data_IF_109431464059
#
_entry.id   IF_109431464059
#
_cell.length_a   1.000
_cell.length_b   1.000
_cell.length_c   1.000
_cell.angle_alpha   90.00
_cell.angle_beta   90.00
_cell.angle_gamma   90.00
#
_symmetry.space_group_name_H-M   'P 1'
#
loop_
_entity.id
_entity.type
_entity.pdbx_description
1 polymer ?
2 polymer ?
#
loop_
_entity_poly.entity_id
_entity_poly.type
_entity_poly.pdbx_seq_one_letter_code
_entity_poly.pdbx_strand_id
2 'polydeoxyribonucleotide' '(DG)(DC)(DA)(DT)(DA)(DA)(DC)(DT)(DT)(DC)(DG)(DT)(DA)(DT)(DA)(DG)(DC)(DA)(DT)(DA)(DT)(DG)(DC)(DG)(DA)(DA)(DG)(DC)(DA)(DT)(DA)(DT)(DG)(DC)(DT)(DA)(DT)(DA)(DC)(DG)(DA)(DA)(DG)(DT)(DT)(DA)(DT)(DG)(DC)' ?
#
# COMPACT_ATOMS: atom_id res chain seq x y z
N UNK A 20 -14.19 2.37 24.69
CA UNK A 20 -14.50 3.23 23.51
C UNK A 20 -15.08 4.57 23.95
N UNK A 21 -16.27 4.54 24.55
CA UNK A 21 -17.05 5.76 24.71
C UNK A 21 -16.22 6.85 25.37
N UNK A 22 -15.59 6.53 26.50
CA UNK A 22 -14.84 7.53 27.25
C UNK A 22 -13.63 8.01 26.46
N UNK A 23 -12.86 7.07 25.93
CA UNK A 23 -11.69 7.39 25.09
C UNK A 23 -12.11 8.08 23.80
N UNK A 24 -13.18 7.63 23.16
CA UNK A 24 -13.66 8.31 21.96
C UNK A 24 -14.07 9.75 22.25
N UNK A 25 -14.86 9.97 23.30
CA UNK A 25 -15.28 11.32 23.66
C UNK A 25 -14.10 12.20 24.05
N UNK A 26 -13.09 11.63 24.71
CA UNK A 26 -11.85 12.35 24.97
C UNK A 26 -11.14 12.74 23.67
N UNK A 27 -10.93 11.78 22.77
CA UNK A 27 -10.28 12.05 21.51
C UNK A 27 -11.03 13.07 20.66
N UNK A 28 -12.36 13.09 20.76
CA UNK A 28 -13.15 14.08 20.03
C UNK A 28 -12.92 15.49 20.54
N UNK A 29 -12.42 15.64 21.77
CA UNK A 29 -11.91 16.95 22.20
C UNK A 29 -10.73 17.38 21.34
N UNK A 30 -9.83 16.45 21.00
CA UNK A 30 -8.78 16.76 20.04
C UNK A 30 -9.34 16.94 18.64
N UNK A 31 -10.39 16.19 18.30
CA UNK A 31 -11.06 16.43 17.03
C UNK A 31 -11.59 17.85 16.94
N UNK A 32 -12.18 18.35 18.02
CA UNK A 32 -12.57 19.75 18.05
C UNK A 32 -11.37 20.68 17.96
N UNK A 33 -10.31 20.36 18.71
CA UNK A 33 -9.12 21.21 18.75
C UNK A 33 -8.24 21.06 17.52
N UNK A 34 -8.25 19.89 16.87
CA UNK A 34 -7.37 19.60 15.74
C UNK A 34 -8.16 18.76 14.74
N UNK A 35 -8.95 19.45 13.91
CA UNK A 35 -9.96 18.83 13.07
C UNK A 35 -9.41 18.18 11.81
N UNK A 36 -8.15 18.43 11.45
CA UNK A 36 -7.62 18.02 10.15
C UNK A 36 -6.59 16.92 10.35
N UNK A 37 -6.84 15.78 9.70
CA UNK A 37 -5.90 14.67 9.60
C UNK A 37 -6.27 13.85 8.39
N UNK A 38 -5.34 13.04 7.91
CA UNK A 38 -5.69 11.94 7.03
C UNK A 38 -6.59 10.94 7.75
N UNK A 39 -7.51 10.35 6.98
CA UNK A 39 -8.30 9.23 7.49
C UNK A 39 -7.43 8.09 7.99
N UNK A 40 -6.23 7.92 7.45
CA UNK A 40 -5.28 6.91 7.93
C UNK A 40 -4.64 7.27 9.27
N UNK A 41 -4.49 8.54 9.61
CA UNK A 41 -3.88 8.87 10.89
C UNK A 41 -4.83 8.67 12.05
N UNK A 42 -6.02 9.27 11.96
CA UNK A 42 -6.94 9.25 13.07
C UNK A 42 -7.55 7.87 13.28
N UNK A 43 -7.53 7.02 12.26
CA UNK A 43 -7.76 5.59 12.48
C UNK A 43 -6.71 5.00 13.43
N UNK A 44 -5.45 5.40 13.26
CA UNK A 44 -4.35 4.72 13.90
C UNK A 44 -4.22 5.11 15.37
N UNK A 45 -4.37 6.40 15.64
CA UNK A 45 -4.23 6.89 17.02
C UNK A 45 -5.25 6.25 17.95
N UNK A 46 -6.48 6.07 17.48
CA UNK A 46 -7.50 5.42 18.30
C UNK A 46 -7.12 3.98 18.63
N UNK A 47 -6.62 3.22 17.64
CA UNK A 47 -6.23 1.85 17.89
C UNK A 47 -4.99 1.71 18.76
N UNK A 48 -4.11 2.71 18.81
CA UNK A 48 -3.09 2.71 19.86
C UNK A 48 -3.71 2.93 21.24
N UNK A 49 -4.60 3.93 21.34
CA UNK A 49 -5.18 4.24 22.65
C UNK A 49 -5.96 3.08 23.24
N UNK A 50 -6.67 2.33 22.40
CA UNK A 50 -7.33 1.11 22.88
C UNK A 50 -6.37 0.18 23.63
N UNK A 51 -5.21 -0.11 23.05
CA UNK A 51 -4.28 -1.03 23.68
C UNK A 51 -3.67 -0.43 24.94
N UNK A 52 -3.31 0.86 24.90
CA UNK A 52 -2.81 1.48 26.12
C UNK A 52 -3.83 1.41 27.24
N UNK A 53 -5.09 1.76 26.95
CA UNK A 53 -6.12 1.73 27.99
C UNK A 53 -6.33 0.32 28.52
N UNK A 54 -6.37 -0.68 27.65
CA UNK A 54 -6.52 -2.06 28.12
C UNK A 54 -5.42 -2.45 29.08
N UNK A 55 -4.17 -2.24 28.69
CA UNK A 55 -3.08 -2.55 29.62
C UNK A 55 -3.21 -1.75 30.91
N UNK A 56 -3.57 -0.47 30.80
CA UNK A 56 -3.70 0.38 31.98
C UNK A 56 -4.78 -0.10 32.93
N UNK A 57 -5.79 -0.78 32.41
CA UNK A 57 -6.76 -1.43 33.29
C UNK A 57 -6.18 -2.69 33.91
N UNK A 58 -5.61 -3.57 33.10
CA UNK A 58 -5.22 -4.88 33.61
C UNK A 58 -4.09 -4.80 34.63
N UNK A 59 -3.37 -3.67 34.71
CA UNK A 59 -2.58 -3.32 35.88
C UNK A 59 -2.85 -1.86 36.25
N UNK A 60 -3.72 -1.65 37.24
CA UNK A 60 -4.39 -0.38 37.47
C UNK A 60 -3.44 0.79 37.72
N UNK A 61 -3.45 1.75 36.79
CA UNK A 61 -2.70 3.00 36.93
C UNK A 61 -3.54 4.09 36.29
N UNK A 62 -3.15 5.35 36.51
CA UNK A 62 -3.89 6.45 35.92
C UNK A 62 -3.75 6.41 34.40
N UNK A 63 -4.87 6.62 33.70
CA UNK A 63 -4.97 6.24 32.30
C UNK A 63 -4.49 7.34 31.34
N UNK A 64 -4.84 8.60 31.58
CA UNK A 64 -4.50 9.64 30.61
C UNK A 64 -3.13 10.24 30.85
N UNK A 65 -2.85 10.87 31.99
CA UNK A 65 -1.53 11.51 32.15
C UNK A 65 -0.44 10.46 32.31
N UNK A 66 0.45 10.37 31.32
CA UNK A 66 1.44 9.31 31.33
C UNK A 66 2.50 9.57 32.39
N UNK A 67 2.93 8.49 33.05
CA UNK A 67 4.12 8.48 33.88
C UNK A 67 5.25 7.79 33.14
N UNK A 68 6.44 8.39 33.06
CA UNK A 68 7.51 7.74 32.26
C UNK A 68 7.88 6.35 32.74
N UNK A 69 7.74 6.05 34.03
CA UNK A 69 8.00 4.70 34.50
C UNK A 69 6.97 3.71 33.97
N UNK A 70 5.72 4.15 33.85
CA UNK A 70 4.70 3.31 33.23
C UNK A 70 4.97 3.10 31.74
N UNK A 71 5.41 4.15 31.05
CA UNK A 71 5.82 3.99 29.65
C UNK A 71 6.96 2.99 29.55
N UNK A 72 7.90 3.03 30.49
CA UNK A 72 9.00 2.08 30.52
C UNK A 72 8.49 0.64 30.70
N UNK A 73 7.53 0.47 31.60
CA UNK A 73 6.91 -0.85 31.76
C UNK A 73 6.22 -1.30 30.48
N UNK A 74 5.49 -0.39 29.85
CA UNK A 74 4.77 -0.75 28.63
C UNK A 74 5.71 -1.16 27.52
N UNK A 75 6.78 -0.39 27.32
CA UNK A 75 7.74 -0.72 26.29
C UNK A 75 8.44 -2.04 26.56
N UNK A 76 8.74 -2.35 27.82
CA UNK A 76 9.27 -3.68 28.11
C UNK A 76 8.25 -4.79 27.87
N UNK A 77 7.00 -4.55 28.22
CA UNK A 77 5.95 -5.54 27.95
C UNK A 77 5.78 -5.81 26.46
N UNK A 78 5.81 -4.77 25.63
CA UNK A 78 5.78 -5.00 24.18
C UNK A 78 7.03 -5.73 23.71
N UNK A 79 8.20 -5.34 24.21
CA UNK A 79 9.42 -5.99 23.77
C UNK A 79 9.42 -7.48 24.10
N UNK A 80 8.80 -7.85 25.22
CA UNK A 80 8.68 -9.27 25.54
C UNK A 80 7.78 -10.04 24.58
N UNK A 81 6.81 -9.36 23.93
CA UNK A 81 6.10 -10.01 22.84
C UNK A 81 6.88 -10.00 21.53
N UNK A 82 8.03 -9.35 21.49
CA UNK A 82 8.91 -9.46 20.34
C UNK A 82 8.42 -8.77 19.09
N UNK A 83 7.58 -7.75 19.22
CA UNK A 83 7.15 -6.99 18.06
C UNK A 83 8.35 -6.33 17.40
N UNK A 84 8.28 -6.17 16.08
CA UNK A 84 9.35 -5.49 15.35
C UNK A 84 9.49 -4.05 15.82
N UNK A 85 10.74 -3.58 15.84
CA UNK A 85 11.08 -2.29 16.43
C UNK A 85 10.33 -1.14 15.76
N UNK A 86 10.07 -1.28 14.46
CA UNK A 86 9.29 -0.28 13.74
C UNK A 86 7.88 -0.13 14.30
N UNK A 87 7.34 -1.18 14.93
CA UNK A 87 6.04 -1.04 15.59
C UNK A 87 6.14 -0.25 16.88
N UNK A 88 7.06 -0.63 17.76
CA UNK A 88 7.16 0.02 19.06
C UNK A 88 7.46 1.50 18.89
N UNK A 89 8.38 1.83 17.98
CA UNK A 89 8.67 3.25 17.75
C UNK A 89 7.43 4.02 17.31
N UNK A 90 6.49 3.34 16.65
CA UNK A 90 5.24 3.99 16.29
C UNK A 90 4.31 4.18 17.47
N UNK A 91 4.19 3.15 18.32
CA UNK A 91 3.38 3.34 19.53
C UNK A 91 3.89 4.52 20.35
N UNK A 92 5.21 4.61 20.53
CA UNK A 92 5.78 5.74 21.26
C UNK A 92 5.50 7.06 20.55
N UNK A 93 5.59 7.07 19.22
CA UNK A 93 5.28 8.29 18.50
C UNK A 93 3.87 8.76 18.72
N UNK A 94 2.92 7.84 18.64
CA UNK A 94 1.52 8.23 18.81
C UNK A 94 1.24 8.74 20.21
N UNK A 95 1.82 8.10 21.23
CA UNK A 95 1.66 8.63 22.59
C UNK A 95 2.18 10.06 22.70
N UNK A 96 3.34 10.32 22.10
CA UNK A 96 3.89 11.68 22.18
C UNK A 96 3.04 12.67 21.40
N UNK A 97 2.51 12.26 20.24
CA UNK A 97 1.60 13.14 19.51
C UNK A 97 0.38 13.49 20.35
N UNK A 98 -0.17 12.50 21.06
CA UNK A 98 -1.35 12.75 21.87
C UNK A 98 -1.07 13.73 23.00
N UNK A 99 0.07 13.54 23.70
CA UNK A 99 0.43 14.51 24.73
C UNK A 99 0.66 15.90 24.14
N UNK A 100 1.38 15.99 23.02
CA UNK A 100 1.67 17.28 22.40
C UNK A 100 0.40 18.05 22.06
N UNK A 101 -0.46 17.46 21.23
CA UNK A 101 -1.64 18.19 20.79
C UNK A 101 -2.67 18.35 21.90
N UNK A 102 -2.61 17.53 22.95
CA UNK A 102 -3.42 17.81 24.13
C UNK A 102 -2.88 19.01 24.90
N UNK A 103 -1.56 19.14 25.03
CA UNK A 103 -1.00 20.24 25.76
C UNK A 103 -0.35 19.85 27.07
N UNK A 104 0.49 18.82 27.02
CA UNK A 104 1.25 18.36 28.17
C UNK A 104 2.68 18.08 27.73
N UNK A 105 3.63 18.02 28.66
CA UNK A 105 5.00 17.64 28.28
C UNK A 105 5.04 16.27 27.62
N UNK A 106 5.92 16.15 26.63
CA UNK A 106 6.06 14.90 25.89
C UNK A 106 6.75 13.83 26.73
N UNK A 107 6.19 12.63 26.84
CA UNK A 107 6.93 11.52 27.45
C UNK A 107 8.30 11.27 26.84
N UNK A 108 8.48 11.56 25.55
CA UNK A 108 9.77 11.39 24.91
C UNK A 108 10.84 12.29 25.50
N UNK A 109 10.46 13.29 26.30
CA UNK A 109 11.42 14.12 27.00
C UNK A 109 12.18 13.36 28.08
N UNK A 110 11.66 12.22 28.54
CA UNK A 110 12.36 11.44 29.57
C UNK A 110 13.65 10.83 29.03
N UNK A 111 14.73 11.01 29.79
CA UNK A 111 15.99 10.32 29.53
C UNK A 111 15.82 8.79 29.56
N UNK A 112 15.12 8.29 30.56
CA UNK A 112 14.91 6.85 30.70
C UNK A 112 14.18 6.26 29.50
N UNK A 113 13.13 6.93 29.02
CA UNK A 113 12.41 6.46 27.84
C UNK A 113 13.34 6.35 26.63
N UNK A 114 14.17 7.37 26.41
CA UNK A 114 15.16 7.28 25.35
C UNK A 114 16.11 6.11 25.58
N UNK A 115 16.62 5.97 26.80
CA UNK A 115 17.59 4.94 27.09
C UNK A 115 17.06 3.55 26.78
N UNK A 116 15.83 3.26 27.22
CA UNK A 116 15.22 1.97 26.93
C UNK A 116 14.94 1.81 25.44
N UNK A 117 14.51 2.87 24.76
CA UNK A 117 14.30 2.76 23.32
C UNK A 117 15.58 2.40 22.60
N UNK A 118 16.67 3.09 22.91
CA UNK A 118 17.97 2.78 22.31
C UNK A 118 18.42 1.36 22.64
N UNK A 119 18.24 0.95 23.91
CA UNK A 119 18.66 -0.40 24.30
C UNK A 119 17.91 -1.46 23.51
N UNK A 120 16.58 -1.42 23.52
CA UNK A 120 15.84 -2.47 22.84
C UNK A 120 16.06 -2.40 21.33
N UNK A 121 16.26 -1.20 20.78
CA UNK A 121 16.58 -1.09 19.36
C UNK A 121 17.86 -1.83 19.01
N UNK A 122 18.91 -1.59 19.78
CA UNK A 122 20.16 -2.33 19.57
C UNK A 122 19.98 -3.82 19.78
N UNK A 123 19.27 -4.21 20.85
CA UNK A 123 19.11 -5.63 21.15
C UNK A 123 18.43 -6.36 20.01
N UNK A 124 17.27 -5.88 19.57
CA UNK A 124 16.54 -6.56 18.51
C UNK A 124 17.22 -6.44 17.15
N UNK A 125 18.00 -5.40 16.91
CA UNK A 125 18.80 -5.38 15.69
C UNK A 125 19.88 -6.46 15.74
N UNK A 126 20.56 -6.59 16.87
CA UNK A 126 21.54 -7.66 17.04
C UNK A 126 20.89 -9.04 16.98
N UNK A 127 19.60 -9.13 17.28
CA UNK A 127 18.87 -10.40 17.11
C UNK A 127 18.67 -10.81 15.65
N UNK A 128 19.00 -9.97 14.67
CA UNK A 128 19.05 -10.43 13.30
C UNK A 128 17.81 -10.25 12.47
N UNK A 129 16.94 -9.30 12.81
CA UNK A 129 15.78 -9.01 11.98
C UNK A 129 16.22 -8.48 10.61
N UNK A 130 15.31 -8.58 9.64
CA UNK A 130 15.51 -8.02 8.31
C UNK A 130 14.21 -7.37 7.84
N UNK A 131 14.35 -6.27 7.12
CA UNK A 131 13.22 -5.70 6.41
C UNK A 131 12.81 -6.58 5.23
N UNK A 132 11.51 -6.72 5.04
CA UNK A 132 10.96 -7.55 3.97
C UNK A 132 11.11 -6.87 2.61
N UNK A 133 10.99 -7.68 1.56
CA UNK A 133 10.86 -7.18 0.19
C UNK A 133 9.90 -8.07 -0.58
N UNK A 134 9.00 -7.45 -1.33
CA UNK A 134 7.97 -8.19 -2.04
C UNK A 134 8.57 -9.04 -3.16
N UNK A 135 7.85 -10.12 -3.49
CA UNK A 135 8.17 -10.90 -4.69
C UNK A 135 7.99 -10.05 -5.94
N UNK A 136 8.87 -10.26 -6.92
CA UNK A 136 8.97 -9.41 -8.09
C UNK A 136 8.15 -9.99 -9.24
N UNK A 137 7.23 -9.18 -9.78
CA UNK A 137 6.42 -9.54 -10.95
C UNK A 137 7.20 -9.28 -12.24
N UNK A 138 8.26 -10.06 -12.42
CA UNK A 138 9.11 -9.91 -13.59
C UNK A 138 8.36 -10.18 -14.89
N UNK A 139 8.86 -9.59 -15.97
CA UNK A 139 8.18 -9.54 -17.26
C UNK A 139 7.74 -10.92 -17.76
N UNK A 140 8.56 -11.94 -17.54
CA UNK A 140 8.22 -13.28 -18.05
C UNK A 140 6.93 -13.82 -17.45
N UNK A 141 6.62 -13.49 -16.20
CA UNK A 141 5.36 -13.97 -15.65
C UNK A 141 4.18 -13.29 -16.33
N UNK A 142 4.33 -12.00 -16.65
CA UNK A 142 3.30 -11.32 -17.41
C UNK A 142 3.08 -11.96 -18.77
N UNK A 143 4.18 -12.24 -19.49
CA UNK A 143 4.06 -12.91 -20.78
C UNK A 143 3.39 -14.29 -20.66
N UNK A 144 3.68 -15.03 -19.60
CA UNK A 144 3.05 -16.33 -19.43
C UNK A 144 1.55 -16.20 -19.16
N UNK A 145 1.17 -15.36 -18.21
CA UNK A 145 -0.25 -15.23 -17.89
C UNK A 145 -1.01 -14.66 -19.08
N UNK A 146 -0.40 -13.77 -19.85
CA UNK A 146 -1.01 -13.31 -21.09
C UNK A 146 -1.19 -14.47 -22.07
N UNK A 147 -0.13 -15.25 -22.28
CA UNK A 147 -0.22 -16.39 -23.18
C UNK A 147 -1.36 -17.34 -22.80
N UNK A 148 -1.62 -17.48 -21.49
CA UNK A 148 -2.77 -18.28 -21.05
C UNK A 148 -4.11 -17.59 -21.29
N UNK A 149 -4.28 -16.35 -20.83
CA UNK A 149 -5.58 -15.68 -20.84
C UNK A 149 -5.95 -15.01 -22.16
N UNK A 150 -5.02 -14.89 -23.10
CA UNK A 150 -5.28 -14.14 -24.33
C UNK A 150 -6.54 -14.59 -25.04
N UNK A 151 -6.88 -15.88 -24.96
CA UNK A 151 -8.07 -16.38 -25.64
C UNK A 151 -9.36 -16.07 -24.89
N UNK A 152 -9.28 -15.55 -23.67
CA UNK A 152 -10.43 -15.51 -22.79
C UNK A 152 -11.51 -14.57 -23.33
N UNK A 153 -12.78 -14.96 -23.09
CA UNK A 153 -13.93 -14.13 -23.41
C UNK A 153 -14.80 -13.79 -22.21
N UNK A 154 -14.72 -14.55 -21.12
CA UNK A 154 -15.46 -14.22 -19.91
C UNK A 154 -15.03 -12.87 -19.37
N UNK A 155 -16.01 -11.97 -19.19
CA UNK A 155 -15.73 -10.55 -19.00
C UNK A 155 -14.72 -10.27 -17.90
N UNK A 156 -14.93 -10.86 -16.72
CA UNK A 156 -14.05 -10.55 -15.61
C UNK A 156 -12.63 -11.07 -15.82
N UNK A 157 -12.42 -11.95 -16.80
CA UNK A 157 -11.05 -12.25 -17.20
C UNK A 157 -10.45 -11.07 -17.94
N UNK A 158 -11.21 -10.50 -18.87
CA UNK A 158 -10.77 -9.37 -19.66
C UNK A 158 -10.37 -8.21 -18.75
N UNK A 159 -11.20 -7.94 -17.74
CA UNK A 159 -10.88 -6.85 -16.83
C UNK A 159 -9.50 -7.03 -16.21
N UNK A 160 -9.24 -8.21 -15.64
CA UNK A 160 -7.96 -8.44 -14.97
C UNK A 160 -6.80 -8.38 -15.95
N UNK A 161 -6.97 -8.94 -17.15
CA UNK A 161 -5.90 -8.90 -18.14
C UNK A 161 -5.57 -7.47 -18.55
N UNK A 162 -6.57 -6.60 -18.66
CA UNK A 162 -6.28 -5.18 -18.91
C UNK A 162 -5.60 -4.53 -17.71
N UNK A 163 -6.15 -4.78 -16.51
CA UNK A 163 -5.63 -4.13 -15.32
C UNK A 163 -4.14 -4.37 -15.17
N UNK A 164 -3.72 -5.63 -15.20
CA UNK A 164 -2.31 -5.92 -15.03
C UNK A 164 -1.47 -5.28 -16.14
N UNK A 165 -2.02 -5.24 -17.35
CA UNK A 165 -1.32 -4.63 -18.47
C UNK A 165 -1.00 -3.16 -18.25
N UNK A 166 -1.90 -2.44 -17.59
CA UNK A 166 -1.56 -1.07 -17.20
C UNK A 166 -0.67 -1.06 -15.97
N UNK A 167 -1.06 -1.77 -14.92
CA UNK A 167 -0.42 -1.60 -13.61
C UNK A 167 1.05 -1.98 -13.63
N UNK A 168 1.46 -2.84 -14.55
CA UNK A 168 2.90 -3.07 -14.77
C UNK A 168 3.53 -1.98 -15.63
N UNK A 169 3.02 -1.78 -16.84
CA UNK A 169 3.72 -0.94 -17.82
C UNK A 169 3.84 0.50 -17.34
N UNK A 170 2.82 1.03 -16.68
CA UNK A 170 2.80 2.45 -16.37
C UNK A 170 3.41 2.79 -15.02
N UNK A 171 3.83 1.79 -14.25
CA UNK A 171 4.55 1.99 -12.98
C UNK A 171 3.73 2.75 -11.95
N UNK A 172 2.42 2.89 -12.15
CA UNK A 172 1.58 3.64 -11.23
C UNK A 172 1.41 2.91 -9.90
N UNK A 173 1.19 3.69 -8.84
CA UNK A 173 0.77 3.13 -7.56
C UNK A 173 -0.69 2.70 -7.62
N UNK A 174 -1.01 1.65 -6.86
CA UNK A 174 -2.33 1.02 -6.96
C UNK A 174 -3.46 2.02 -6.70
N UNK A 175 -3.31 2.87 -5.69
CA UNK A 175 -4.34 3.86 -5.43
C UNK A 175 -4.33 5.02 -6.41
N UNK A 176 -3.31 5.12 -7.26
CA UNK A 176 -3.38 6.08 -8.35
C UNK A 176 -4.25 5.53 -9.47
N UNK A 177 -3.93 4.32 -9.94
CA UNK A 177 -4.65 3.73 -11.06
C UNK A 177 -6.11 3.49 -10.72
N UNK A 178 -6.42 3.18 -9.46
CA UNK A 178 -7.83 3.02 -9.11
C UNK A 178 -8.67 4.24 -9.41
N UNK A 179 -8.08 5.43 -9.50
CA UNK A 179 -8.83 6.67 -9.65
C UNK A 179 -9.13 7.08 -11.09
N UNK A 180 -8.40 6.58 -12.08
CA UNK A 180 -8.38 7.27 -13.38
C UNK A 180 -9.75 7.17 -14.03
N UNK A 181 -10.32 8.34 -14.36
CA UNK A 181 -11.58 8.44 -15.08
C UNK A 181 -11.36 8.39 -16.59
N UNK A 182 -12.38 7.97 -17.32
CA UNK A 182 -12.27 7.93 -18.77
C UNK A 182 -12.01 9.33 -19.32
N UNK A 183 -12.47 10.35 -18.60
CA UNK A 183 -12.06 11.73 -18.90
C UNK A 183 -10.56 11.90 -18.82
N UNK A 184 -9.88 11.14 -17.96
CA UNK A 184 -8.46 11.30 -17.69
C UNK A 184 -7.56 10.71 -18.78
N UNK A 185 -8.10 10.30 -19.92
CA UNK A 185 -7.36 9.50 -20.88
C UNK A 185 -7.46 10.16 -22.25
N UNK A 186 -6.35 10.14 -22.98
CA UNK A 186 -6.24 10.77 -24.29
C UNK A 186 -5.66 9.77 -25.28
N UNK A 187 -6.15 9.86 -26.52
CA UNK A 187 -6.02 8.80 -27.51
C UNK A 187 -5.54 9.43 -28.82
N UNK A 188 -4.72 8.68 -29.56
CA UNK A 188 -4.37 9.07 -30.91
C UNK A 188 -4.58 7.87 -31.84
N UNK A 189 -5.29 8.13 -32.94
CA UNK A 189 -5.70 7.05 -33.85
C UNK A 189 -4.49 6.48 -34.56
N UNK A 190 -4.39 5.15 -34.57
CA UNK A 190 -3.22 4.47 -35.08
C UNK A 190 -1.97 4.62 -34.25
N UNK A 191 -2.08 5.07 -33.01
CA UNK A 191 -0.90 5.27 -32.20
C UNK A 191 -1.09 4.95 -30.72
N UNK A 192 -0.29 5.60 -29.88
CA UNK A 192 -0.27 5.29 -28.46
C UNK A 192 -1.51 5.84 -27.77
N UNK A 193 -1.55 5.67 -26.45
CA UNK A 193 -2.55 6.27 -25.59
C UNK A 193 -1.84 6.94 -24.42
N UNK A 194 -2.39 8.06 -23.97
CA UNK A 194 -1.73 8.89 -22.98
C UNK A 194 -2.65 9.18 -21.81
N UNK A 195 -2.08 9.23 -20.62
CA UNK A 195 -2.81 9.27 -19.36
C UNK A 195 -2.27 10.43 -18.55
N UNK A 196 -3.15 11.10 -17.80
CA UNK A 196 -2.78 12.28 -17.05
C UNK A 196 -3.20 12.12 -15.61
N UNK A 197 -2.33 12.57 -14.70
CA UNK A 197 -2.52 12.38 -13.26
C UNK A 197 -2.03 13.63 -12.54
N UNK A 198 -2.73 13.99 -11.45
CA UNK A 198 -2.39 15.18 -10.70
C UNK A 198 -0.98 15.17 -10.16
N UNK A 208 -0.73 17.22 -13.63
CA UNK A 208 0.04 18.04 -14.54
C UNK A 208 1.14 17.29 -15.26
N UNK A 209 1.11 15.96 -15.14
CA UNK A 209 2.14 15.10 -15.71
C UNK A 209 1.45 13.99 -16.50
N UNK A 210 2.09 13.59 -17.60
CA UNK A 210 1.46 12.72 -18.58
C UNK A 210 2.36 11.53 -18.87
N UNK A 211 1.73 10.36 -18.97
CA UNK A 211 2.42 9.08 -19.04
C UNK A 211 1.87 8.29 -20.21
N UNK A 212 2.74 7.51 -20.84
CA UNK A 212 2.56 7.05 -22.21
C UNK A 212 2.72 5.54 -22.27
N UNK A 213 1.94 4.92 -23.16
CA UNK A 213 1.54 3.53 -23.02
C UNK A 213 1.87 2.76 -24.28
N UNK A 214 2.35 1.54 -24.11
CA UNK A 214 2.87 0.74 -25.22
C UNK A 214 1.74 0.26 -26.13
N UNK A 215 2.07 0.11 -27.41
CA UNK A 215 1.12 -0.25 -28.45
C UNK A 215 0.55 -1.66 -28.33
N UNK A 216 0.99 -2.44 -27.35
CA UNK A 216 0.32 -3.69 -27.07
C UNK A 216 -0.94 -3.55 -26.23
N UNK A 217 -0.78 -3.14 -24.97
CA UNK A 217 -1.88 -3.12 -24.02
C UNK A 217 -2.96 -2.11 -24.43
N UNK A 218 -2.63 -1.19 -25.33
CA UNK A 218 -3.66 -0.36 -25.94
C UNK A 218 -4.81 -1.19 -26.51
N UNK A 219 -4.48 -2.31 -27.16
CA UNK A 219 -5.53 -3.18 -27.69
C UNK A 219 -6.37 -3.81 -26.58
N UNK A 220 -5.75 -4.15 -25.45
CA UNK A 220 -6.49 -4.74 -24.34
C UNK A 220 -7.44 -3.72 -23.72
N UNK A 221 -6.95 -2.51 -23.45
CA UNK A 221 -7.81 -1.48 -22.88
C UNK A 221 -8.93 -1.11 -23.84
N UNK A 222 -8.62 -1.04 -25.14
CA UNK A 222 -9.66 -0.80 -26.14
C UNK A 222 -10.72 -1.90 -26.15
N UNK A 223 -10.30 -3.17 -26.04
CA UNK A 223 -11.25 -4.26 -25.94
C UNK A 223 -12.13 -4.13 -24.70
N UNK A 224 -11.51 -3.84 -23.55
CA UNK A 224 -12.28 -3.64 -22.33
C UNK A 224 -13.32 -2.54 -22.49
N UNK A 225 -12.89 -1.38 -22.98
CA UNK A 225 -13.82 -0.25 -23.14
C UNK A 225 -14.95 -0.63 -24.09
N UNK A 226 -14.62 -1.17 -25.26
CA UNK A 226 -15.64 -1.44 -26.27
C UNK A 226 -16.61 -2.55 -25.87
N UNK A 227 -16.16 -3.55 -25.12
CA UNK A 227 -17.09 -4.59 -24.68
C UNK A 227 -17.90 -4.17 -23.47
N UNK A 228 -17.28 -3.53 -22.48
CA UNK A 228 -18.02 -3.17 -21.27
C UNK A 228 -18.92 -1.97 -21.47
N UNK A 229 -18.55 -1.01 -22.33
CA UNK A 229 -19.42 0.11 -22.63
C UNK A 229 -19.40 1.25 -21.64
N UNK A 230 -18.35 1.36 -20.83
CA UNK A 230 -18.29 2.38 -19.79
C UNK A 230 -18.23 3.80 -20.32
N UNK A 231 -18.10 3.98 -21.63
CA UNK A 231 -17.77 5.27 -22.23
C UNK A 231 -18.95 6.24 -22.32
N UNK A 232 -20.13 5.90 -21.79
CA UNK A 232 -21.29 6.76 -21.99
C UNK A 232 -21.13 8.12 -21.33
N UNK A 233 -20.23 8.26 -20.36
CA UNK A 233 -19.85 9.59 -19.87
C UNK A 233 -18.40 9.51 -19.40
N UNK A 234 -17.51 10.37 -19.91
CA UNK A 234 -16.12 10.34 -19.45
C UNK A 234 -15.97 10.43 -17.93
N UNK A 235 -16.98 10.97 -17.26
CA UNK A 235 -16.94 11.04 -15.80
C UNK A 235 -17.08 9.68 -15.13
N UNK A 236 -17.41 8.62 -15.86
CA UNK A 236 -17.40 7.29 -15.28
C UNK A 236 -15.98 6.83 -14.97
N UNK A 237 -15.85 6.04 -13.90
CA UNK A 237 -14.60 5.35 -13.64
C UNK A 237 -14.37 4.22 -14.64
N UNK A 238 -13.13 4.07 -15.07
CA UNK A 238 -12.80 3.06 -16.08
C UNK A 238 -12.92 1.65 -15.52
N UNK A 239 -12.61 1.45 -14.24
CA UNK A 239 -12.70 0.16 -13.58
C UNK A 239 -13.91 0.16 -12.66
N UNK A 240 -14.70 -0.92 -12.73
CA UNK A 240 -15.93 -0.96 -11.95
C UNK A 240 -16.30 -2.41 -11.63
N UNK A 241 -17.23 -2.54 -10.70
CA UNK A 241 -17.74 -3.83 -10.26
C UNK A 241 -18.36 -4.63 -11.40
N UNK A 242 -18.17 -5.95 -11.35
CA UNK A 242 -18.77 -6.87 -12.31
C UNK A 242 -19.41 -8.00 -11.55
N UNK A 243 -20.63 -8.36 -11.95
CA UNK A 243 -21.42 -9.31 -11.17
C UNK A 243 -21.27 -10.75 -11.64
N UNK A 244 -21.76 -11.65 -10.78
CA UNK A 244 -21.75 -13.10 -10.98
C UNK A 244 -22.03 -13.57 -12.41
N UNK A 245 -23.09 -13.05 -13.02
CA UNK A 245 -23.52 -13.54 -14.33
C UNK A 245 -22.82 -12.91 -15.52
N UNK A 246 -21.84 -12.04 -15.30
CA UNK A 246 -21.06 -11.52 -16.41
C UNK A 246 -21.53 -10.21 -17.01
N UNK A 247 -22.45 -9.50 -16.37
CA UNK A 247 -22.90 -8.19 -16.84
C UNK A 247 -22.19 -7.13 -16.03
N UNK A 248 -21.64 -6.13 -16.70
CA UNK A 248 -20.92 -5.07 -16.01
C UNK A 248 -21.89 -4.04 -15.45
N UNK A 249 -21.36 -3.15 -14.61
CA UNK A 249 -22.12 -2.04 -14.08
C UNK A 249 -21.32 -0.74 -14.21
N UNK A 250 -21.98 0.36 -14.58
CA UNK A 250 -21.30 1.66 -14.58
C UNK A 250 -21.34 2.30 -13.21
N UNK A 251 -20.52 3.33 -13.04
CA UNK A 251 -20.76 4.29 -11.96
C UNK A 251 -19.94 5.55 -12.19
N UNK A 252 -20.58 6.69 -11.97
CA UNK A 252 -19.89 7.98 -11.92
C UNK A 252 -19.25 8.29 -10.58
N UNK A 253 -19.58 7.54 -9.52
CA UNK A 253 -19.28 8.00 -8.16
C UNK A 253 -18.71 6.94 -7.23
N UNK A 254 -18.85 5.65 -7.50
CA UNK A 254 -18.37 4.60 -6.62
C UNK A 254 -17.17 3.90 -7.24
N UNK A 255 -16.01 4.00 -6.58
CA UNK A 255 -14.79 3.37 -7.06
C UNK A 255 -14.65 1.96 -6.52
N UNK A 256 -13.92 1.13 -7.26
CA UNK A 256 -13.55 -0.20 -6.77
C UNK A 256 -12.52 -0.13 -5.65
N UNK A 257 -12.80 -0.84 -4.57
CA UNK A 257 -11.95 -0.80 -3.38
C UNK A 257 -10.62 -1.49 -3.64
N UNK A 258 -9.54 -0.90 -3.14
CA UNK A 258 -8.21 -1.48 -3.34
C UNK A 258 -8.09 -2.88 -2.76
N UNK A 259 -8.89 -3.19 -1.73
CA UNK A 259 -8.90 -4.55 -1.21
C UNK A 259 -9.33 -5.58 -2.24
N UNK A 260 -10.04 -5.18 -3.29
CA UNK A 260 -10.32 -6.10 -4.39
C UNK A 260 -9.22 -6.12 -5.43
N UNK A 261 -8.47 -5.02 -5.57
CA UNK A 261 -7.39 -5.04 -6.52
C UNK A 261 -6.25 -5.93 -6.06
N UNK A 262 -5.94 -5.94 -4.76
CA UNK A 262 -5.04 -6.99 -4.27
C UNK A 262 -5.60 -8.38 -4.52
N UNK A 263 -6.93 -8.54 -4.44
CA UNK A 263 -7.61 -9.77 -4.80
C UNK A 263 -7.54 -10.14 -6.27
N UNK A 264 -7.07 -9.24 -7.12
CA UNK A 264 -6.74 -9.62 -8.49
C UNK A 264 -5.40 -10.33 -8.54
N UNK A 265 -4.33 -9.68 -8.06
CA UNK A 265 -3.01 -10.29 -8.12
C UNK A 265 -3.01 -11.64 -7.41
N UNK A 266 -3.58 -11.69 -6.20
CA UNK A 266 -3.52 -12.93 -5.44
C UNK A 266 -4.28 -14.04 -6.13
N UNK A 267 -5.36 -13.70 -6.84
CA UNK A 267 -6.10 -14.73 -7.58
C UNK A 267 -5.30 -15.25 -8.76
N UNK A 268 -4.67 -14.37 -9.53
CA UNK A 268 -3.93 -14.90 -10.67
C UNK A 268 -2.72 -15.70 -10.23
N UNK A 269 -2.06 -15.29 -9.14
CA UNK A 269 -1.00 -16.14 -8.58
C UNK A 269 -1.54 -17.50 -8.20
N UNK A 270 -2.67 -17.53 -7.50
CA UNK A 270 -3.28 -18.80 -7.13
C UNK A 270 -3.80 -19.58 -8.32
N UNK A 271 -3.83 -18.97 -9.50
CA UNK A 271 -4.10 -19.68 -10.74
C UNK A 271 -2.83 -20.29 -11.33
N UNK A 272 -1.70 -19.60 -11.21
CA UNK A 272 -0.46 -20.15 -11.76
C UNK A 272 0.18 -21.17 -10.81
N UNK A 273 -0.03 -21.03 -9.50
CA UNK A 273 0.61 -21.87 -8.51
C UNK A 273 -0.42 -22.36 -7.50
N UNK A 274 -0.01 -23.33 -6.68
CA UNK A 274 -0.82 -23.79 -5.57
C UNK A 274 -1.00 -22.75 -4.48
N UNK A 275 -1.86 -23.10 -3.53
CA UNK A 275 -2.23 -22.19 -2.45
C UNK A 275 -1.03 -21.84 -1.58
N UNK A 276 -1.18 -20.71 -0.87
CA UNK A 276 -0.12 -20.21 0.00
C UNK A 276 0.20 -21.21 1.10
N UNK A 277 1.47 -21.23 1.51
CA UNK A 277 1.93 -22.12 2.56
C UNK A 277 1.39 -21.65 3.91
N UNK A 278 1.23 -22.61 4.83
CA UNK A 278 0.63 -22.36 6.14
C UNK A 278 1.59 -21.74 7.14
N UNK A 279 2.83 -21.42 6.74
CA UNK A 279 3.77 -20.84 7.69
C UNK A 279 3.37 -19.45 8.14
N UNK A 280 2.41 -18.80 7.48
CA UNK A 280 1.96 -17.48 7.86
C UNK A 280 2.91 -16.35 7.51
N UNK A 281 4.01 -16.62 6.83
CA UNK A 281 4.90 -15.57 6.37
C UNK A 281 4.18 -14.64 5.39
N UNK A 282 4.66 -13.41 5.32
CA UNK A 282 4.10 -12.41 4.43
C UNK A 282 4.92 -12.32 3.14
N UNK A 283 4.30 -11.71 2.13
CA UNK A 283 4.89 -11.60 0.78
C UNK A 283 5.11 -12.96 0.14
N UNK A 284 4.34 -13.97 0.53
CA UNK A 284 4.38 -15.25 -0.17
C UNK A 284 3.69 -15.20 -1.51
N UNK A 285 2.97 -14.12 -1.82
CA UNK A 285 2.35 -13.96 -3.13
C UNK A 285 2.36 -12.49 -3.51
N UNK A 286 2.16 -12.23 -4.80
CA UNK A 286 2.27 -10.88 -5.33
C UNK A 286 1.32 -9.92 -4.62
N UNK A 287 1.73 -8.66 -4.55
CA UNK A 287 0.91 -7.59 -4.01
C UNK A 287 1.18 -6.31 -4.80
N UNK A 288 0.58 -5.22 -4.36
CA UNK A 288 0.59 -4.00 -5.15
C UNK A 288 1.97 -3.50 -5.55
N UNK A 289 2.96 -3.68 -4.68
CA UNK A 289 4.33 -3.30 -5.01
C UNK A 289 5.06 -4.30 -5.91
N UNK A 290 4.50 -5.48 -6.13
CA UNK A 290 5.20 -6.44 -6.97
C UNK A 290 5.37 -5.92 -8.38
N UNK A 291 4.48 -5.06 -8.84
CA UNK A 291 4.65 -4.45 -10.16
C UNK A 291 5.83 -3.50 -10.18
N UNK A 292 5.88 -2.56 -9.23
CA UNK A 292 6.99 -1.61 -9.21
C UNK A 292 8.33 -2.33 -9.12
N UNK A 293 8.47 -3.26 -8.16
CA UNK A 293 9.73 -3.97 -8.03
C UNK A 293 10.06 -4.78 -9.29
N UNK A 294 9.07 -5.41 -9.89
CA UNK A 294 9.31 -6.14 -11.14
C UNK A 294 9.85 -5.23 -12.23
N UNK A 295 9.22 -4.08 -12.41
CA UNK A 295 9.68 -3.16 -13.45
C UNK A 295 11.07 -2.63 -13.17
N UNK A 296 11.32 -2.16 -11.95
CA UNK A 296 12.63 -1.60 -11.64
C UNK A 296 13.73 -2.64 -11.82
N UNK A 297 13.54 -3.83 -11.27
CA UNK A 297 14.54 -4.88 -11.40
C UNK A 297 14.75 -5.31 -12.84
N UNK A 298 13.68 -5.39 -13.64
CA UNK A 298 13.85 -5.71 -15.05
C UNK A 298 14.58 -4.61 -15.82
N UNK A 299 14.31 -3.34 -15.51
CA UNK A 299 15.05 -2.26 -16.16
C UNK A 299 16.52 -2.27 -15.77
N UNK A 300 16.83 -2.63 -14.53
CA UNK A 300 18.22 -2.83 -14.14
C UNK A 300 18.86 -3.99 -14.88
N UNK A 301 18.12 -5.10 -15.05
CA UNK A 301 18.59 -6.19 -15.90
C UNK A 301 18.82 -5.74 -17.34
N UNK A 302 18.01 -4.81 -17.84
CA UNK A 302 18.25 -4.22 -19.16
C UNK A 302 19.46 -3.31 -19.20
N UNK A 303 20.09 -3.01 -18.07
CA UNK A 303 21.30 -2.22 -18.07
C UNK A 303 21.08 -0.73 -18.10
N UNK A 304 19.89 -0.26 -17.67
CA UNK A 304 19.61 1.16 -17.68
C UNK A 304 20.53 1.91 -16.72
N UNK A 305 20.74 3.19 -17.02
CA UNK A 305 21.38 4.09 -16.08
C UNK A 305 20.41 4.45 -14.95
N UNK A 306 20.85 4.24 -13.71
CA UNK A 306 20.01 4.37 -12.52
C UNK A 306 19.33 5.74 -12.42
N UNK A 307 19.95 6.86 -12.80
CA UNK A 307 19.19 8.12 -12.74
C UNK A 307 18.03 8.16 -13.70
N UNK A 308 18.07 7.36 -14.77
CA UNK A 308 16.89 7.26 -15.64
C UNK A 308 15.76 6.54 -14.91
N UNK A 309 16.11 5.55 -14.07
CA UNK A 309 15.12 4.91 -13.22
C UNK A 309 14.50 5.93 -12.29
N UNK A 310 15.34 6.69 -11.59
CA UNK A 310 14.84 7.66 -10.64
C UNK A 310 13.98 8.73 -11.31
N UNK A 311 14.32 9.11 -12.54
CA UNK A 311 13.48 10.01 -13.30
C UNK A 311 12.14 9.37 -13.67
N UNK A 312 12.15 8.09 -14.04
CA UNK A 312 10.90 7.44 -14.44
C UNK A 312 9.95 7.25 -13.26
N UNK A 313 10.47 6.78 -12.12
CA UNK A 313 9.63 6.62 -10.94
C UNK A 313 9.32 7.90 -10.20
N UNK A 314 10.10 8.95 -10.43
CA UNK A 314 9.95 10.17 -9.66
C UNK A 314 10.43 10.04 -8.24
N UNK A 315 11.21 9.01 -7.93
CA UNK A 315 11.59 8.70 -6.57
C UNK A 315 12.66 9.67 -6.09
N UNK A 316 12.41 10.31 -4.96
CA UNK A 316 13.46 11.07 -4.29
C UNK A 316 14.55 10.10 -3.84
N UNK A 317 15.80 10.47 -4.09
CA UNK A 317 16.90 9.51 -3.93
C UNK A 317 17.03 9.05 -2.49
N UNK A 318 16.76 7.76 -2.28
CA UNK A 318 17.14 7.06 -1.06
C UNK A 318 17.39 5.61 -1.45
N UNK A 319 18.20 4.94 -0.64
CA UNK A 319 18.75 3.64 -1.02
C UNK A 319 17.71 2.54 -1.16
N UNK A 320 16.42 2.82 -0.95
CA UNK A 320 15.38 1.85 -1.30
C UNK A 320 15.47 1.43 -2.76
N UNK A 321 15.88 2.34 -3.64
CA UNK A 321 16.04 2.00 -5.06
C UNK A 321 17.16 0.99 -5.23
N UNK A 322 18.31 1.27 -4.62
CA UNK A 322 19.39 0.29 -4.57
C UNK A 322 18.91 -1.04 -3.97
N UNK A 323 18.11 -0.99 -2.91
CA UNK A 323 17.68 -2.22 -2.27
C UNK A 323 16.76 -3.04 -3.17
N UNK A 324 15.89 -2.37 -3.94
CA UNK A 324 15.16 -3.08 -4.98
C UNK A 324 16.09 -3.64 -6.04
N UNK A 325 17.19 -2.95 -6.34
CA UNK A 325 18.15 -3.45 -7.33
C UNK A 325 19.13 -4.44 -6.73
N UNK A 326 19.01 -4.74 -5.44
CA UNK A 326 20.07 -5.34 -4.64
C UNK A 326 20.81 -6.47 -5.36
N UNK A 327 20.08 -7.35 -6.04
CA UNK A 327 20.74 -8.42 -6.77
C UNK A 327 19.96 -8.73 -8.04
N UNK A 328 20.69 -9.19 -9.06
CA UNK A 328 20.11 -9.67 -10.30
C UNK A 328 20.54 -11.12 -10.50
N UNK A 329 19.56 -12.02 -10.60
CA UNK A 329 19.83 -13.46 -10.63
C UNK A 329 20.84 -13.85 -9.56
#
# INVERSE_FOLDING_TARGET
MSNLLTVHQNLPALPVDATSDEVRKNLMDMFRARQVFSEHTWKMLLSVCRSWAAWCKLNNRKWFPAEPEDVRDYLLYLQARGLAVKTIQQHLGQLNMLHRRSGLPRPSDSNAVSLVMRRIRKENVDAGERAKQALAFERTDFDQVRSLMENSDRCQDIRNLAFLGIAYNTLLRIAEIARIRVKDISRTDGGAMLIHIGRTKTLVSTAGVEKALSLGVTKLVERWISVSGVADDPNNYLFCRVRKNGVAAPSATSQLSTRALEGIFEATHRLIYGAKDDSGQRYLAWSGHSARVGAARDMARAGVSIPEIMQAGGWTNVNIVMNYIRNLDSETGAMVRLLEDGD
#
